data_IF_933293423063
#
_entry.id   IF_933293423063
#
_cell.length_a   1.000
_cell.length_b   1.000
_cell.length_c   1.000
_cell.angle_alpha   90.00
_cell.angle_beta   90.00
_cell.angle_gamma   90.00
#
_symmetry.space_group_name_H-M   'P 1'
#
loop_
_entity.id
_entity.type
_entity.pdbx_description
1 polymer ?
#
# COMPACT_ATOMS: atom_id res chain seq x y z
N UNK A 1 41.30 -41.79 0.06
CA UNK A 1 41.13 -40.30 0.03
C UNK A 1 39.98 -39.41 -0.18
N UNK A 2 39.72 -38.78 0.27
CA UNK A 2 37.95 -38.31 0.32
C UNK A 2 38.58 -36.92 0.07
N UNK A 3 37.32 -36.66 -1.21
CA UNK A 3 37.83 -35.38 -2.41
C UNK A 3 36.55 -34.50 -1.74
N UNK A 4 36.96 -33.44 -1.31
CA UNK A 4 35.67 -32.40 -0.84
C UNK A 4 35.49 -31.64 -2.08
N UNK A 5 34.44 -32.22 -2.06
CA UNK A 5 33.73 -30.92 -3.00
C UNK A 5 33.28 -29.97 -2.60
N UNK A 6 33.89 -28.71 -2.57
CA UNK A 6 33.03 -27.45 -2.25
C UNK A 6 32.08 -27.15 -3.22
N UNK A 7 30.80 -27.19 -2.37
CA UNK A 7 29.54 -26.63 -3.12
C UNK A 7 29.59 -25.11 -3.00
N UNK A 8 30.22 -23.80 -3.54
CA UNK A 8 29.96 -22.48 -3.72
C UNK A 8 28.62 -22.39 -3.65
N UNK A 9 28.08 -21.75 -2.39
CA UNK A 9 27.26 -21.53 -1.49
C UNK A 9 26.77 -19.76 -2.13
N UNK A 10 26.18 -19.84 -3.58
CA UNK A 10 26.38 -18.68 -4.37
C UNK A 10 24.78 -18.79 -4.42
N UNK A 11 24.11 -18.86 -2.92
CA UNK A 11 22.54 -18.64 -3.15
C UNK A 11 21.88 -17.52 -2.21
N UNK A 12 22.48 -16.42 -2.53
CA UNK A 12 21.89 -15.32 -1.90
C UNK A 12 20.64 -14.46 -3.20
N UNK A 13 19.64 -15.74 -3.12
CA UNK A 13 18.30 -15.18 -3.43
C UNK A 13 18.70 -13.62 -4.42
N UNK A 14 18.92 -13.64 -5.50
CA UNK A 14 18.39 -13.04 -6.29
C UNK A 14 16.65 -12.79 -6.87
N UNK A 15 15.97 -12.61 -5.52
CA UNK A 15 14.89 -12.12 -5.28
C UNK A 15 15.02 -10.66 -5.61
N UNK A 16 15.38 -10.12 -7.35
CA UNK A 16 15.10 -8.73 -7.14
C UNK A 16 13.25 -8.97 -7.74
N UNK A 17 12.57 -9.07 -7.02
CA UNK A 17 11.32 -8.67 -6.47
C UNK A 17 10.64 -7.83 -7.13
N UNK A 18 10.38 -7.68 -8.50
CA UNK A 18 10.20 -6.02 -9.05
C UNK A 18 8.94 -6.03 -8.70
N UNK A 19 8.41 -5.48 -7.55
CA UNK A 19 7.86 -4.45 -7.07
C UNK A 19 7.30 -3.47 -8.67
N UNK A 20 6.12 -2.95 -8.25
CA UNK A 20 5.95 -1.82 -9.14
C UNK A 20 6.51 -0.75 -9.47
N UNK A 21 6.58 0.18 -10.64
CA UNK A 21 6.99 1.39 -10.37
C UNK A 21 6.37 2.47 -10.17
N UNK A 22 5.53 3.32 -8.96
CA UNK A 22 4.50 4.20 -9.00
C UNK A 22 4.78 5.17 -8.35
N UNK A 23 6.03 5.50 -8.71
CA UNK A 23 6.88 7.13 -8.47
C UNK A 23 6.22 7.99 -9.40
N UNK A 24 5.44 9.05 -8.70
CA UNK A 24 4.80 10.21 -9.59
C UNK A 24 4.05 10.90 -8.97
N UNK A 25 3.59 12.26 -9.94
CA UNK A 25 2.53 12.94 -9.17
C UNK A 25 1.10 12.80 -9.65
N UNK A 26 0.43 12.13 -9.20
CA UNK A 26 -1.16 12.21 -10.15
C UNK A 26 -2.46 13.18 -9.36
N UNK A 27 -3.18 13.60 -10.27
CA UNK A 27 -4.26 14.15 -10.46
C UNK A 27 -5.58 13.53 -11.02
N UNK A 28 -6.74 14.48 -10.13
CA UNK A 28 -8.25 13.63 -10.45
C UNK A 28 -8.50 13.92 -11.57
N UNK A 29 -9.74 13.70 -11.70
CA UNK A 29 -10.71 14.11 -12.78
C UNK A 29 -11.00 15.39 -13.25
N UNK A 30 -10.49 16.38 -12.24
CA UNK A 30 -11.11 17.71 -11.92
C UNK A 30 -9.55 18.75 -12.00
N UNK A 31 -8.76 18.05 -12.31
CA UNK A 31 -7.35 17.92 -12.84
C UNK A 31 -6.52 18.88 -11.23
N UNK A 32 -7.14 18.16 -10.08
CA UNK A 32 -6.85 19.11 -8.62
C UNK A 32 -5.13 17.63 -8.42
N UNK A 33 -4.13 18.67 -7.98
CA UNK A 33 -2.96 17.33 -7.21
C UNK A 33 -3.60 16.68 -6.14
N UNK A 34 -3.66 15.24 -6.47
CA UNK A 34 -4.52 14.73 -5.06
C UNK A 34 -3.14 13.90 -4.55
N UNK A 35 -2.26 13.45 -5.50
CA UNK A 35 -1.41 12.50 -4.55
C UNK A 35 0.06 12.70 -5.39
N UNK A 36 0.77 12.61 -4.18
CA UNK A 36 2.41 12.58 -5.06
C UNK A 36 3.00 10.89 -3.86
N UNK A 37 3.49 9.96 -4.91
CA UNK A 37 3.70 8.99 -4.66
C UNK A 37 5.22 8.78 -4.95
N UNK A 38 6.39 8.48 -3.83
CA UNK A 38 7.85 8.00 -3.98
C UNK A 38 7.83 7.00 -3.58
N UNK A 39 8.00 5.96 -4.38
CA UNK A 39 8.72 4.85 -4.36
C UNK A 39 10.01 4.12 -4.00
N UNK A 40 11.03 3.91 -2.65
CA UNK A 40 12.47 3.49 -2.89
C UNK A 40 12.04 2.42 -2.91
N UNK A 41 12.38 1.28 -4.05
CA UNK A 41 12.28 0.12 -4.39
C UNK A 41 11.58 -0.30 -3.95
N UNK A 42 11.44 -1.50 -3.47
CA UNK A 42 10.62 -2.44 -2.60
C UNK A 42 10.56 -2.38 -1.21
N UNK A 43 11.03 -1.18 -0.74
CA UNK A 43 11.22 -1.30 0.98
C UNK A 43 10.53 -0.19 1.37
N UNK A 44 10.08 0.96 0.78
CA UNK A 44 9.00 1.83 1.39
C UNK A 44 8.24 2.62 0.12
N UNK A 45 7.55 3.04 0.87
CA UNK A 45 6.60 4.12 0.15
C UNK A 45 6.12 5.27 0.76
N UNK A 46 6.00 6.63 0.22
CA UNK A 46 5.69 7.79 0.61
C UNK A 46 4.65 8.22 0.08
N UNK A 47 3.66 9.02 0.82
CA UNK A 47 2.72 9.19 0.06
C UNK A 47 2.10 11.39 0.71
N UNK A 48 2.13 11.63 -0.10
CA UNK A 48 2.12 12.82 0.06
C UNK A 48 0.86 13.96 -0.83
N UNK A 49 -0.07 14.48 0.50
CA UNK A 49 -0.90 15.45 -0.29
C UNK A 49 -1.02 17.06 0.00
N UNK A 50 -1.82 17.63 -0.17
CA UNK A 50 -1.59 18.87 0.86
C UNK A 50 -1.82 19.18 2.17
N UNK A 51 -2.29 18.22 2.96
CA UNK A 51 -1.86 18.57 4.21
C UNK A 51 -1.53 17.39 4.70
N UNK A 52 -0.93 16.57 4.52
CA UNK A 52 0.19 15.30 4.99
C UNK A 52 1.13 14.96 4.28
N UNK A 53 2.52 14.25 4.90
CA UNK A 53 3.03 13.28 4.51
C UNK A 53 3.40 12.01 5.19
N UNK A 54 2.96 10.71 4.53
CA UNK A 54 2.98 9.44 4.99
C UNK A 54 3.88 8.44 4.87
N UNK A 55 5.37 7.82 5.67
CA UNK A 55 5.78 7.26 4.85
C UNK A 55 5.47 6.11 5.44
N UNK A 56 5.70 4.51 4.91
CA UNK A 56 5.46 3.79 5.54
C UNK A 56 6.38 2.61 4.67
N UNK A 57 6.93 1.40 5.72
CA UNK A 57 7.89 0.81 5.02
C UNK A 57 6.90 -0.46 4.85
N UNK A 58 7.46 -1.51 4.11
CA UNK A 58 7.24 -2.60 3.55
C UNK A 58 7.87 -3.97 3.80
N UNK A 59 8.24 -3.73 4.85
CA UNK A 59 8.05 -4.77 5.61
C UNK A 59 7.44 -5.79 6.50
N UNK A 60 6.26 -5.99 5.74
CA UNK A 60 4.87 -6.90 7.16
C UNK A 60 4.72 -6.43 8.29
N UNK A 61 5.23 -5.34 8.74
CA UNK A 61 5.06 -4.86 10.01
C UNK A 61 3.56 -4.39 10.37
N UNK A 62 2.63 -4.45 10.81
CA UNK A 62 1.61 -3.21 10.89
C UNK A 62 2.12 -1.85 11.71
N UNK A 63 1.70 -0.67 11.42
CA UNK A 63 2.39 0.79 12.18
C UNK A 63 0.97 1.31 12.33
N UNK A 64 1.47 2.32 13.59
CA UNK A 64 0.20 3.59 13.34
C UNK A 64 0.17 4.34 12.59
N UNK A 65 -0.88 4.54 12.21
CA UNK A 65 -0.85 6.28 10.88
C UNK A 65 -1.40 7.26 12.13
N UNK A 66 -2.11 7.06 12.46
CA UNK A 66 -2.86 8.12 12.95
C UNK A 66 -3.31 8.00 14.58
N UNK A 67 -3.69 8.35 15.53
CA UNK A 67 -4.32 8.31 16.68
C UNK A 67 -5.19 9.34 17.09
N UNK A 68 -6.35 9.88 17.62
CA UNK A 68 -7.20 10.51 18.09
C UNK A 68 -8.23 10.11 18.68
N UNK A 69 -7.52 9.84 20.10
CA UNK A 69 -8.24 9.45 21.50
C UNK A 69 -9.05 8.32 21.63
N UNK A 70 -10.38 8.13 20.73
CA UNK A 70 -10.80 6.68 20.71
C UNK A 70 -10.16 6.15 19.15
N UNK A 71 -10.25 6.51 18.51
CA UNK A 71 -9.87 5.90 17.68
C UNK A 71 -7.98 5.90 16.93
N UNK A 72 -7.80 4.61 16.71
CA UNK A 72 -6.23 4.19 16.04
C UNK A 72 -6.48 3.62 14.36
N UNK A 73 -5.77 3.98 13.70
CA UNK A 73 -5.34 3.55 12.31
C UNK A 73 -4.01 2.80 12.37
N UNK A 74 -4.04 1.60 12.04
CA UNK A 74 -2.83 1.01 11.49
C UNK A 74 -2.82 0.25 9.96
N UNK A 75 -1.50 0.73 9.74
CA UNK A 75 -1.23 0.30 8.25
C UNK A 75 -0.13 -1.11 7.98
N UNK A 76 -0.31 -1.65 7.21
CA UNK A 76 0.89 -2.74 6.79
C UNK A 76 0.59 -2.37 5.54
N UNK A 77 2.35 -2.38 4.57
CA UNK A 77 2.61 -2.58 3.10
C UNK A 77 3.12 -4.20 3.23
N UNK A 78 2.97 -4.16 1.76
CA UNK A 78 3.44 -5.24 1.04
C UNK A 78 2.94 -4.75 -0.31
N UNK A 79 4.03 -5.61 -1.18
CA UNK A 79 4.35 -5.57 -2.93
C UNK A 79 3.74 -6.48 -3.57
N UNK A 80 3.25 -6.70 -4.62
CA UNK A 80 3.01 -8.07 -5.39
C UNK A 80 3.79 -7.62 -6.64
N UNK A 81 3.84 -8.22 -7.55
CA UNK A 81 4.22 -7.96 -8.79
C UNK A 81 3.77 -6.63 -9.64
N UNK A 82 2.25 -6.43 -9.67
CA UNK A 82 1.92 -5.18 -10.50
C UNK A 82 1.32 -4.48 -9.30
N UNK A 83 1.02 -4.82 -8.29
CA UNK A 83 0.32 -3.62 -7.27
C UNK A 83 1.34 -3.38 -6.19
N UNK A 84 1.14 -2.58 -5.51
CA UNK A 84 1.40 -1.45 -4.13
C UNK A 84 0.02 -2.26 -3.45
N UNK A 85 0.61 -2.91 -2.36
CA UNK A 85 -0.93 -3.15 -1.19
C UNK A 85 -1.01 -2.33 0.32
N UNK A 86 -1.90 -1.81 0.55
CA UNK A 86 -1.57 -1.41 1.47
C UNK A 86 -3.06 -2.01 2.23
N UNK A 87 -3.23 -2.43 3.31
CA UNK A 87 -4.08 -2.88 4.64
C UNK A 87 -3.90 -1.50 5.22
N UNK A 88 -5.08 -1.64 5.86
CA UNK A 88 -5.37 -0.40 6.64
C UNK A 88 -6.71 -0.76 7.66
N UNK A 89 -6.19 -0.86 8.89
CA UNK A 89 -7.23 -1.41 10.05
C UNK A 89 -7.35 -0.19 10.64
N UNK A 90 -8.76 0.02 11.35
CA UNK A 90 -9.52 1.40 11.84
C UNK A 90 -9.88 0.78 13.27
N UNK A 91 -9.16 0.74 14.40
CA UNK A 91 -9.72 0.53 15.74
C UNK A 91 -10.65 1.84 15.82
N UNK A 92 -11.67 1.61 16.29
CA UNK A 92 -12.95 2.79 16.58
C UNK A 92 -13.01 3.15 17.71
N UNK A 93 -12.63 2.53 18.53
CA UNK A 93 -12.59 2.38 20.46
C UNK A 93 -14.19 2.62 20.37
N UNK A 94 -14.51 1.39 21.43
CA UNK A 94 -15.45 0.48 22.24
C UNK A 94 -16.71 0.18 21.28
N UNK A 95 -18.19 0.48 21.12
CA UNK A 95 -19.22 -0.54 21.32
C UNK A 95 -19.42 0.68 19.88
N UNK A 96 -19.34 0.42 18.70
CA UNK A 96 -19.98 1.48 17.36
C UNK A 96 -21.72 1.28 17.70
N UNK A 97 -22.45 2.38 17.79
CA UNK A 97 -24.19 2.09 17.09
C UNK A 97 -24.18 1.67 15.44
N UNK A 98 -23.44 2.21 15.06
CA UNK A 98 -23.16 1.82 13.52
C UNK A 98 -22.00 1.02 13.35
N UNK A 99 -22.30 -0.12 12.24
CA UNK A 99 -21.39 -1.14 11.17
C UNK A 99 -20.48 0.18 10.38
N UNK A 100 -19.57 0.80 11.12
CA UNK A 100 -18.48 1.09 10.84
C UNK A 100 -17.40 0.45 9.85
N UNK A 101 -17.13 0.52 8.86
CA UNK A 101 -16.07 0.00 8.17
C UNK A 101 -14.47 -0.09 8.83
N UNK A 102 -13.68 -1.76 9.00
CA UNK A 102 -13.03 -1.61 10.33
C UNK A 102 -11.60 -2.06 9.72
N UNK A 103 -11.67 -2.32 8.54
CA UNK A 103 -10.44 -2.79 6.96
C UNK A 103 -10.86 -2.16 5.82
N UNK A 104 -9.56 -1.68 5.39
CA UNK A 104 -9.68 -1.12 3.89
C UNK A 104 -8.50 -1.76 3.07
N UNK A 105 -8.30 -2.26 2.29
CA UNK A 105 -6.91 -3.09 1.34
C UNK A 105 -7.44 -1.94 0.05
N UNK A 106 -6.34 -1.28 0.22
CA UNK A 106 -6.37 -0.42 -0.94
C UNK A 106 -5.06 -1.09 -2.10
N UNK A 107 -5.33 -1.10 -3.12
CA UNK A 107 -4.33 -1.45 -4.27
C UNK A 107 -3.93 -0.55 -5.17
N UNK A 108 -3.14 -0.14 -5.55
CA UNK A 108 -2.00 0.90 -6.34
C UNK A 108 -1.02 0.06 -7.68
N UNK A 109 -1.69 0.64 -8.74
CA UNK A 109 -0.80 -0.03 -10.13
C UNK A 109 -0.59 0.99 -10.86
N UNK A 110 -0.29 0.75 -11.88
CA UNK A 110 0.14 1.94 -13.10
C UNK A 110 -0.67 0.97 -14.28
N UNK A 111 -1.21 1.76 -14.93
CA UNK A 111 -1.96 0.81 -16.13
C UNK A 111 -1.22 1.61 -17.52
N UNK A 112 -1.99 0.43 -18.03
CA UNK A 112 -1.15 0.68 -19.60
C UNK A 112 -1.09 2.10 -20.23
N UNK A 113 -1.82 2.93 -20.05
CA UNK A 113 -1.93 4.71 -20.32
C UNK A 113 -1.21 5.28 -19.30
N UNK A 114 0.26 4.47 -18.21
CA UNK A 114 0.77 5.01 -16.96
C UNK A 114 0.11 5.89 -16.12
N UNK A 115 -1.51 6.06 -16.08
CA UNK A 115 -2.23 6.51 -14.81
C UNK A 115 -2.19 5.22 -13.78
N UNK A 116 -2.18 6.30 -12.52
CA UNK A 116 -2.21 5.52 -10.97
C UNK A 116 -4.04 4.42 -11.37
N UNK A 117 -3.85 3.78 -11.42
CA UNK A 117 -5.25 2.80 -10.77
C UNK A 117 -5.22 2.57 -9.45
N UNK A 118 -6.27 3.40 -8.50
CA UNK A 118 -6.10 3.17 -7.30
C UNK A 118 -7.99 2.10 -6.93
N UNK A 119 -7.56 0.89 -6.08
CA UNK A 119 -8.99 0.00 -5.78
C UNK A 119 -8.79 -0.05 -4.25
N UNK A 120 -10.28 0.18 -3.64
CA UNK A 120 -10.30 0.16 -2.51
C UNK A 120 -11.48 -0.44 -2.33
N UNK A 121 -11.05 -1.62 -1.25
CA UNK A 121 -12.10 -2.68 -0.88
C UNK A 121 -12.36 -2.54 1.02
N UNK A 122 -13.60 -1.44 1.28
CA UNK A 122 -13.50 -1.80 2.35
C UNK A 122 -14.06 -3.13 3.19
N UNK A 123 -14.09 -3.61 4.37
CA UNK A 123 -14.65 -4.79 5.77
C UNK A 123 -15.52 -4.40 6.57
N UNK A 124 -15.94 -5.25 6.45
CA UNK A 124 -16.61 -4.62 8.15
C UNK A 124 -16.24 -5.84 9.23
N UNK A 125 -16.06 -5.89 10.25
CA UNK A 125 -15.62 -6.70 11.19
C UNK A 125 -15.97 -8.29 11.47
N UNK A 126 -16.53 -8.33 10.87
CA UNK A 126 -17.42 -10.18 10.20
C UNK A 126 -16.29 -10.15 9.02
N UNK A 127 -15.70 -9.51 8.34
CA UNK A 127 -14.82 -9.87 7.24
C UNK A 127 -15.80 -10.05 5.90
N UNK A 128 -16.62 -9.60 5.73
CA UNK A 128 -17.72 -9.21 4.43
C UNK A 128 -17.09 -7.98 4.26
N UNK A 129 -17.38 -8.02 2.62
CA UNK A 129 -16.37 -7.00 1.66
C UNK A 129 -18.26 -6.05 2.06
N UNK A 130 -17.58 -4.19 2.09
CA UNK A 130 -18.73 -3.52 2.12
C UNK A 130 -18.98 -3.00 0.35
N UNK A 131 -18.28 -3.12 -0.50
CA UNK A 131 -17.98 -2.81 -1.67
C UNK A 131 -17.02 -2.82 -2.84
N UNK A 132 -16.69 -2.64 -3.61
CA UNK A 132 -15.13 -2.39 -4.60
C UNK A 132 -15.52 -0.86 -5.46
N UNK A 133 -14.70 0.09 -4.63
CA UNK A 133 -14.28 1.36 -5.66
C UNK A 133 -12.50 1.24 -6.35
N UNK A 134 -13.06 1.76 -7.55
CA UNK A 134 -11.89 2.12 -8.66
C UNK A 134 -11.94 3.45 -8.33
N UNK A 135 -10.54 4.30 -8.16
CA UNK A 135 -10.46 5.42 -8.91
C UNK A 135 -9.19 5.64 -9.84
N UNK A 136 -9.24 6.36 -11.18
CA UNK A 136 -8.03 6.06 -11.78
C UNK A 136 -7.52 7.85 -11.95
N UNK A 137 -6.31 8.04 -11.66
CA UNK A 137 -5.24 9.22 -11.48
C UNK A 137 -4.88 9.45 -12.53
N UNK A 138 -4.40 10.28 -13.05
CA UNK A 138 -3.87 10.89 -14.05
C UNK A 138 -2.22 10.84 -13.82
N UNK A 139 -1.29 9.97 -14.61
CA UNK A 139 0.21 10.56 -14.19
C UNK A 139 0.32 11.76 -14.66
N UNK A 140 1.39 12.84 -14.05
CA UNK A 140 1.78 13.85 -14.92
C UNK A 140 3.30 13.35 -14.99
N UNK A 141 4.03 13.99 -16.28
CA UNK A 141 5.40 13.33 -16.99
C UNK A 141 6.26 14.59 -16.83
#
# INVERSE_FOLDING_TARGET
MKFLTAVAALAFSASALACPNITGSFYDSDEDLVKTITQVRCESTTWSDEESTTTLLADNVERVLETDGKMTAYARVSFTKDDLIIDIRMDWGGSNEFDLPVRWITSYRIDKFNNLVEKIRPFKEDGSELGTDYVTFRRVK
#
